data_IF_432998816050
#
_entry.id   IF_432998816050
#
_cell.length_a   1.000
_cell.length_b   1.000
_cell.length_c   1.000
_cell.angle_alpha   90.00
_cell.angle_beta   90.00
_cell.angle_gamma   90.00
#
_symmetry.space_group_name_H-M   'P 1'
#
loop_
_entity.id
_entity.type
_entity.pdbx_description
1 polymer ?
#
# COMPACT_ATOMS: atom_id res chain seq x y z
N UNK A 1 9.63 -20.29 -31.78
CA UNK A 1 10.35 -20.46 -30.24
C UNK A 1 9.65 -19.34 -29.55
N UNK A 2 8.69 -19.98 -28.61
CA UNK A 2 7.94 -19.26 -27.78
C UNK A 2 8.24 -18.53 -26.56
N UNK A 3 7.47 -17.39 -26.28
CA UNK A 3 7.05 -16.49 -25.14
C UNK A 3 8.11 -15.97 -24.17
N UNK A 4 8.16 -14.64 -23.38
CA UNK A 4 8.09 -13.63 -22.21
C UNK A 4 7.56 -12.92 -22.53
N UNK A 5 6.33 -12.47 -21.71
CA UNK A 5 5.45 -11.57 -21.27
C UNK A 5 6.59 -11.19 -20.35
N UNK A 6 6.95 -9.29 -20.34
CA UNK A 6 7.48 -9.32 -19.42
C UNK A 6 6.64 -8.90 -18.10
N UNK A 7 6.16 -9.66 -17.20
CA UNK A 7 5.60 -9.59 -16.12
C UNK A 7 6.47 -8.59 -14.72
N UNK A 8 6.52 -7.32 -14.63
CA UNK A 8 7.45 -7.16 -13.85
C UNK A 8 7.52 -7.51 -12.29
N UNK A 9 7.97 -8.32 -12.00
CA UNK A 9 8.52 -8.57 -10.75
C UNK A 9 8.00 -7.74 -9.60
N UNK A 10 7.16 -8.51 -8.64
CA UNK A 10 6.71 -8.46 -8.11
C UNK A 10 8.00 -8.67 -6.51
N UNK A 11 8.73 -7.00 -5.88
CA UNK A 11 9.82 -6.85 -5.10
C UNK A 11 8.92 -7.89 -3.72
N UNK A 12 9.48 -9.01 -3.47
CA UNK A 12 9.44 -9.65 -2.48
C UNK A 12 9.49 -8.61 -0.98
N UNK A 13 8.66 -8.55 -0.42
CA UNK A 13 8.90 -7.41 0.72
C UNK A 13 8.43 -7.77 1.97
N UNK A 14 9.68 -6.71 2.64
CA UNK A 14 9.75 -7.15 4.15
C UNK A 14 8.79 -6.88 5.05
N UNK A 15 8.65 -7.79 5.96
CA UNK A 15 7.33 -7.99 6.70
C UNK A 15 7.51 -6.38 7.53
N UNK A 16 6.57 -5.27 7.87
CA UNK A 16 6.63 -4.69 8.44
C UNK A 16 6.77 -4.74 10.41
N UNK A 17 7.65 -3.87 10.94
CA UNK A 17 7.12 -4.30 12.82
C UNK A 17 6.07 -4.11 13.04
N UNK A 18 5.62 -4.83 14.66
CA UNK A 18 4.57 -5.28 14.88
C UNK A 18 3.62 -4.30 15.87
N UNK A 19 4.12 -2.85 15.35
CA UNK A 19 3.40 -2.66 16.93
C UNK A 19 2.80 -0.33 16.47
N UNK A 20 2.77 0.23 15.60
CA UNK A 20 1.95 0.78 14.55
C UNK A 20 1.34 0.70 13.58
N UNK A 21 1.15 -0.60 12.82
CA UNK A 21 0.89 -0.55 11.80
C UNK A 21 -0.08 -1.84 11.32
N UNK A 22 -1.15 -1.97 12.03
CA UNK A 22 -1.89 -2.82 11.67
C UNK A 22 -3.42 -2.43 10.59
N UNK A 23 -3.33 -0.86 10.50
CA UNK A 23 -3.32 -0.74 8.89
C UNK A 23 -2.46 -0.47 7.74
N UNK A 24 -1.21 -0.95 7.80
CA UNK A 24 -0.39 -0.76 6.97
C UNK A 24 -0.94 -2.17 5.84
N UNK A 25 -0.87 -3.01 6.65
CA UNK A 25 -0.70 -4.36 6.17
C UNK A 25 -2.25 -4.26 5.29
N UNK A 26 -3.33 -3.87 6.19
CA UNK A 26 -4.88 -3.55 5.52
C UNK A 26 -4.94 -3.26 3.82
N UNK A 27 -3.60 -2.05 4.08
CA UNK A 27 -3.36 -0.68 3.03
C UNK A 27 -2.71 -1.70 1.71
N UNK A 28 -1.76 -2.48 2.34
CA UNK A 28 -0.98 -2.67 1.20
C UNK A 28 -2.35 -4.09 0.12
N UNK A 29 -3.05 -4.62 1.37
CA UNK A 29 -4.05 -5.52 0.87
C UNK A 29 -4.87 -4.95 -0.27
N UNK A 30 -5.46 -3.13 0.31
CA UNK A 30 -5.88 -2.73 -0.65
C UNK A 30 -5.46 -2.14 -1.70
N UNK A 31 -4.28 -1.82 -1.57
CA UNK A 31 -3.17 -1.90 -3.13
C UNK A 31 -3.26 -2.59 -4.06
N UNK A 32 -3.24 -4.04 -3.61
CA UNK A 32 -2.86 -5.20 -4.08
C UNK A 32 -4.83 -5.67 -5.12
N UNK A 33 -5.47 -5.48 -4.17
CA UNK A 33 -7.05 -5.37 -4.68
C UNK A 33 -7.38 -3.88 -5.70
N UNK A 34 -6.43 -2.98 -5.64
CA UNK A 34 -7.10 -1.93 -6.30
C UNK A 34 -5.66 -2.07 -8.08
N UNK A 35 -4.97 -2.85 -8.17
CA UNK A 35 -4.40 -3.62 -9.34
C UNK A 35 -3.31 -1.90 -9.41
N UNK A 36 -3.08 -1.11 -8.36
CA UNK A 36 -2.23 0.41 -8.76
C UNK A 36 -1.05 -0.36 -8.12
N UNK A 37 -0.14 0.71 -9.12
CA UNK A 37 1.27 0.95 -8.40
C UNK A 37 1.19 1.97 -7.07
N UNK A 38 2.35 1.94 -6.04
CA UNK A 38 1.78 2.56 -4.89
C UNK A 38 2.29 3.85 -4.98
N UNK A 39 2.94 3.91 -5.99
CA UNK A 39 2.99 5.79 -6.12
C UNK A 39 1.76 6.22 -6.77
N UNK A 40 0.94 5.46 -7.33
CA UNK A 40 -0.25 6.47 -8.34
C UNK A 40 -1.69 6.18 -6.90
N UNK A 41 -1.78 4.84 -5.75
CA UNK A 41 -2.12 5.23 -5.13
C UNK A 41 -2.04 5.67 -4.05
N UNK A 42 -0.43 5.83 -3.58
CA UNK A 42 -0.43 7.18 -2.40
C UNK A 42 -0.58 8.59 -3.03
N UNK A 43 -0.90 8.57 -4.32
CA UNK A 43 -0.53 9.84 -4.79
C UNK A 43 -2.82 9.94 -5.08
N UNK A 44 -3.42 9.14 -5.47
CA UNK A 44 -5.06 9.77 -5.47
C UNK A 44 -5.36 9.20 -4.12
N UNK A 45 -4.64 8.21 -3.07
CA UNK A 45 -5.81 8.15 -1.64
C UNK A 45 -5.01 9.59 -0.87
N UNK A 46 -3.58 9.82 -0.92
CA UNK A 46 -3.11 10.17 0.52
C UNK A 46 -2.11 11.68 -0.66
N UNK A 47 -2.51 11.78 -1.65
CA UNK A 47 -1.58 13.30 -2.30
C UNK A 47 -0.38 12.84 -2.01
N UNK A 48 0.40 11.74 -1.81
CA UNK A 48 1.62 11.44 -1.34
C UNK A 48 2.25 10.01 -2.38
N UNK A 49 3.25 10.37 -3.44
CA UNK A 49 3.25 8.92 -3.91
C UNK A 49 4.54 8.14 -3.40
N UNK A 50 5.70 9.06 -2.13
CA UNK A 50 6.11 7.86 -1.46
C UNK A 50 6.01 7.47 -0.29
N UNK A 51 4.31 7.75 0.05
CA UNK A 51 3.44 7.41 0.78
C UNK A 51 3.86 5.51 1.68
N UNK A 52 3.55 4.93 0.95
CA UNK A 52 4.17 3.77 1.33
C UNK A 52 5.77 3.42 1.74
N UNK A 53 6.65 4.49 1.14
CA UNK A 53 7.82 3.92 1.51
C UNK A 53 8.19 4.67 2.94
N UNK A 54 7.12 6.12 3.01
CA UNK A 54 7.22 6.81 4.29
C UNK A 54 6.82 5.58 5.76
N UNK A 55 5.90 4.93 4.67
CA UNK A 55 4.77 3.69 5.58
C UNK A 55 5.84 2.71 6.37
N UNK A 56 6.15 2.54 5.59
CA UNK A 56 7.40 1.70 6.08
C UNK A 56 8.54 1.64 6.91
N UNK A 57 8.86 2.77 6.42
CA UNK A 57 9.77 3.57 7.65
C UNK A 57 9.25 3.67 8.59
N UNK A 58 7.83 3.37 9.13
CA UNK A 58 7.50 3.43 10.24
C UNK A 58 6.64 4.79 10.59
N UNK A 59 6.69 5.66 9.44
CA UNK A 59 5.80 6.38 9.61
C UNK A 59 4.07 6.62 10.26
N UNK A 60 4.11 7.18 11.58
CA UNK A 60 2.90 7.01 12.26
C UNK A 60 2.14 7.76 11.47
N UNK A 61 0.64 6.73 11.24
CA UNK A 61 -0.87 6.68 10.45
C UNK A 61 -1.40 7.64 11.17
N UNK A 62 -1.29 8.48 12.43
CA UNK A 62 -1.98 9.22 13.40
C UNK A 62 -2.84 10.08 12.53
N UNK A 63 -2.82 10.84 11.80
CA UNK A 63 -3.10 12.12 11.45
C UNK A 63 -4.09 11.60 9.76
N UNK A 64 -3.60 10.28 9.10
CA UNK A 64 -3.85 9.60 7.84
C UNK A 64 -4.90 8.43 8.35
N UNK A 65 -5.30 8.43 9.84
CA UNK A 65 -6.14 7.03 9.92
C UNK A 65 -7.54 6.44 9.74
N UNK A 66 -8.30 7.74 9.93
CA UNK A 66 -9.72 8.16 9.79
C UNK A 66 -9.35 7.77 8.24
N UNK A 67 -8.47 8.44 7.32
CA UNK A 67 -8.32 8.53 5.81
C UNK A 67 -8.34 6.78 5.22
N UNK A 68 -7.46 6.36 5.91
CA UNK A 68 -7.10 4.71 5.78
C UNK A 68 -8.20 4.24 5.82
N UNK A 69 -9.03 4.33 7.24
CA UNK A 69 -9.90 3.30 7.41
C UNK A 69 -10.94 3.58 6.32
N UNK A 70 -11.25 4.67 5.55
CA UNK A 70 -12.09 4.86 4.84
C UNK A 70 -11.53 3.83 3.33
N UNK A 71 -10.55 4.28 2.91
CA UNK A 71 -10.37 3.61 1.67
C UNK A 71 -10.16 2.06 2.62
N UNK A 72 -10.23 1.75 3.36
CA UNK A 72 -10.08 0.46 3.56
C UNK A 72 -11.70 -0.62 3.51
N UNK A 73 -12.33 0.57 4.10
CA UNK A 73 -13.84 0.34 3.79
C UNK A 73 -14.37 -0.04 2.23
N UNK A 74 -13.57 1.43 1.27
CA UNK A 74 -13.85 1.41 -0.22
C UNK A 74 -13.64 -0.14 -0.67
N UNK A 75 -12.67 -0.72 0.01
CA UNK A 75 -12.20 -2.09 -0.83
C UNK A 75 -12.64 -3.47 -0.01
N UNK A 76 -13.30 -2.82 0.82
CA UNK A 76 -13.91 -4.17 1.87
C UNK A 76 -12.99 -5.26 2.68
N UNK A 77 -12.06 -4.21 3.03
CA UNK A 77 -11.08 -4.69 4.32
C UNK A 77 -11.28 -4.43 5.70
#
# INVERSE_FOLDING_TARGET
MPDMKKTKTTPKRPAPPPSADELAPKLEAALSLSGMSQTRFGYIHFGDPTFFTKLRAGRRLYKLRAKAEEILEEYGI
#
